data_IF_022872081695
#
_entry.id   IF_022872081695
#
_cell.length_a   1.000
_cell.length_b   1.000
_cell.length_c   1.000
_cell.angle_alpha   90.00
_cell.angle_beta   90.00
_cell.angle_gamma   90.00
#
_symmetry.space_group_name_H-M   'P 1'
#
loop_
_entity.id
_entity.type
_entity.pdbx_description
1 polymer ?
#
# COMPACT_ATOMS: atom_id res chain seq x y z
N UNK A 1 5.36 -15.78 0.16
CA UNK A 1 5.36 -16.43 -0.90
C UNK A 1 4.37 -15.53 -2.03
N UNK A 2 5.05 -15.13 -3.14
CA UNK A 2 4.22 -14.46 -4.04
C UNK A 2 3.94 -15.17 -5.31
N UNK A 3 2.99 -15.38 -5.73
CA UNK A 3 2.93 -15.85 -7.02
C UNK A 3 2.36 -15.35 -8.50
N UNK A 4 2.27 -15.45 -9.94
CA UNK A 4 2.11 -14.97 -11.08
C UNK A 4 0.71 -14.39 -11.05
N UNK A 5 -0.56 -13.56 -10.90
CA UNK A 5 -1.40 -13.71 -11.05
C UNK A 5 -1.67 -14.41 -12.33
N UNK A 6 -1.20 -14.14 -13.82
CA UNK A 6 -1.65 -14.82 -14.53
C UNK A 6 -1.41 -16.76 -14.36
N UNK A 7 -0.87 -17.08 -13.79
CA UNK A 7 -0.75 -18.32 -13.09
C UNK A 7 -1.84 -18.71 -12.48
N UNK A 8 -2.08 -18.20 -11.54
CA UNK A 8 -3.44 -18.60 -10.70
C UNK A 8 -4.90 -18.39 -11.45
N UNK A 9 -4.72 -17.13 -12.38
CA UNK A 9 -5.86 -17.63 -13.65
C UNK A 9 -5.72 -18.38 -14.73
N UNK A 10 -4.41 -18.89 -14.78
CA UNK A 10 -4.76 -20.31 -15.68
C UNK A 10 -5.84 -21.39 -14.93
N UNK A 11 -5.63 -21.62 -13.77
CA UNK A 11 -6.34 -22.75 -13.09
C UNK A 11 -7.93 -22.75 -13.06
N UNK A 12 -8.44 -21.09 -13.29
CA UNK A 12 -9.89 -21.00 -13.25
C UNK A 12 -10.85 -21.76 -13.94
N UNK A 13 -10.73 -21.82 -15.07
CA UNK A 13 -11.19 -23.23 -15.76
C UNK A 13 -11.22 -24.32 -15.34
N UNK A 14 -10.22 -24.73 -14.85
CA UNK A 14 -10.51 -26.45 -13.70
C UNK A 14 -11.46 -26.47 -12.84
N UNK A 15 -11.49 -24.74 -12.36
CA UNK A 15 -11.99 -24.66 -10.82
C UNK A 15 -13.75 -24.77 -11.30
N UNK A 16 -14.44 -24.75 -12.47
CA UNK A 16 -15.59 -24.74 -12.80
C UNK A 16 -16.07 -26.08 -13.25
N UNK A 17 -15.09 -27.00 -13.01
CA UNK A 17 -15.73 -28.40 -12.64
C UNK A 17 -15.21 -29.05 -11.64
N UNK A 18 -14.81 -28.18 -10.67
CA UNK A 18 -14.77 -28.25 -9.45
C UNK A 18 -15.77 -29.22 -8.36
N UNK A 19 -15.73 -29.84 -8.21
CA UNK A 19 -16.73 -30.61 -6.69
C UNK A 19 -15.78 -30.87 -5.38
N UNK A 20 -14.61 -30.49 -5.48
CA UNK A 20 -13.85 -30.27 -4.01
C UNK A 20 -12.41 -29.69 -4.71
N UNK A 21 -11.76 -29.05 -3.74
CA UNK A 21 -10.42 -28.12 -3.65
C UNK A 21 -9.35 -28.69 -2.43
N UNK A 22 -8.25 -28.69 -2.76
CA UNK A 22 -7.07 -28.56 -2.21
C UNK A 22 -6.29 -27.74 -2.40
N UNK A 23 -5.66 -26.50 -1.53
CA UNK A 23 -4.36 -26.18 -1.96
C UNK A 23 -3.40 -26.08 -0.56
N UNK A 24 -1.97 -26.54 -0.94
CA UNK A 24 -1.25 -27.18 -0.28
C UNK A 24 0.20 -26.23 -0.59
N UNK A 25 0.80 -25.35 0.52
CA UNK A 25 2.10 -24.61 -0.26
C UNK A 25 3.08 -25.86 0.55
N UNK A 26 3.99 -26.46 -0.85
CA UNK A 26 5.25 -27.08 -0.43
C UNK A 26 6.79 -26.62 -0.55
N UNK A 27 7.24 -27.21 -0.08
CA UNK A 27 8.67 -26.78 0.05
C UNK A 27 9.42 -25.72 -1.19
N UNK A 28 9.95 -24.90 -0.83
CA UNK A 28 10.58 -24.02 -2.05
C UNK A 28 9.76 -23.23 -2.65
N UNK A 29 8.47 -22.67 -1.75
CA UNK A 29 7.42 -21.67 -2.59
C UNK A 29 6.74 -22.23 -3.60
N UNK A 30 6.49 -23.50 -3.28
CA UNK A 30 5.43 -24.22 -4.63
C UNK A 30 4.11 -24.18 -4.27
N UNK A 31 3.17 -24.06 -4.69
CA UNK A 31 1.55 -24.05 -4.75
C UNK A 31 1.05 -25.02 -5.32
N UNK A 32 0.71 -26.30 -4.56
CA UNK A 32 0.06 -27.33 -5.12
C UNK A 32 -1.27 -26.88 -4.88
N UNK A 33 -2.12 -26.87 -6.10
CA UNK A 33 -3.59 -26.76 -6.25
C UNK A 33 -3.91 -28.26 -7.04
N UNK A 34 -5.18 -28.91 -5.78
CA UNK A 34 -5.43 -30.25 -6.14
C UNK A 34 -7.29 -29.99 -6.27
N UNK A 35 -7.66 -30.20 -7.81
CA UNK A 35 -9.14 -30.04 -7.79
C UNK A 35 -9.57 -32.06 -7.96
N UNK A 36 -10.84 -32.06 -7.12
CA UNK A 36 -11.35 -33.26 -7.44
C UNK A 36 -12.48 -32.56 -8.65
N UNK A 37 -12.58 -33.82 -10.11
CA UNK A 37 -13.39 -33.40 -10.63
C UNK A 37 -14.96 -34.12 -11.15
N UNK A 38 -14.20 -35.44 -10.71
CA UNK A 38 -15.32 -36.26 -10.91
C UNK A 38 -15.25 -37.20 -9.17
N UNK A 39 -16.21 -37.03 -8.32
CA UNK A 39 -16.59 -37.59 -7.06
C UNK A 39 -17.19 -38.87 -6.95
N UNK A 40 -16.73 -39.79 -8.31
CA UNK A 40 -17.58 -41.19 -8.63
C UNK A 40 -16.86 -42.10 -7.01
N UNK A 41 -17.66 -42.58 -6.58
CA UNK A 41 -17.79 -44.21 -6.14
C UNK A 41 -16.58 -45.20 -6.20
N UNK A 42 -16.37 -45.23 -7.64
CA UNK A 42 -15.60 -46.12 -8.17
C UNK A 42 -14.14 -45.29 -8.78
N UNK A 43 -14.32 -44.01 -8.85
CA UNK A 43 -13.53 -43.37 -10.00
C UNK A 43 -13.22 -42.08 -9.24
N UNK A 44 -12.30 -41.44 -8.92
CA UNK A 44 -11.75 -39.81 -8.36
C UNK A 44 -10.99 -39.49 -9.57
N UNK A 45 -11.28 -38.55 -10.09
CA UNK A 45 -10.29 -37.78 -11.17
C UNK A 45 -9.96 -36.22 -10.35
N UNK A 46 -8.56 -36.57 -10.44
CA UNK A 46 -7.77 -35.11 -9.62
C UNK A 46 -7.16 -34.18 -11.06
N UNK A 47 -7.61 -33.07 -10.78
CA UNK A 47 -6.19 -32.32 -11.47
C UNK A 47 -5.26 -31.92 -10.56
N UNK A 48 -4.71 -31.72 -10.84
CA UNK A 48 -2.90 -31.11 -9.88
C UNK A 48 -2.56 -29.58 -10.97
N UNK A 49 -2.24 -28.76 -10.02
CA UNK A 49 -1.96 -27.65 -10.68
C UNK A 49 -0.48 -26.89 -9.69
N UNK A 50 0.81 -26.86 -10.38
CA UNK A 50 1.93 -26.91 -9.63
C UNK A 50 2.57 -25.57 -10.08
N UNK A 51 2.19 -24.26 -9.49
CA UNK A 51 2.89 -23.05 -9.42
C UNK A 51 4.15 -22.88 -8.42
N UNK A 52 4.45 -22.36 -9.27
CA UNK A 52 6.16 -21.82 -8.58
C UNK A 52 5.93 -20.67 -8.46
N UNK A 53 6.26 -20.12 -7.13
CA UNK A 53 6.33 -18.66 -6.48
C UNK A 53 7.36 -17.76 -7.08
N UNK A 54 7.21 -16.64 -7.48
CA UNK A 54 8.04 -15.58 -7.81
C UNK A 54 9.48 -15.12 -6.77
N UNK A 55 10.01 -15.42 -7.07
CA UNK A 55 11.74 -14.76 -6.14
C UNK A 55 11.61 -13.78 -7.21
N UNK A 56 11.28 -12.43 -6.33
CA UNK A 56 11.74 -11.16 -6.70
C UNK A 56 13.52 -11.57 -5.81
N UNK A 57 14.77 -11.41 -6.73
CA UNK A 57 15.71 -11.32 -6.25
C UNK A 57 16.24 -9.66 -6.34
N UNK A 58 14.71 -8.41 -6.27
CA UNK A 58 15.34 -7.22 -6.55
C UNK A 58 15.10 -6.64 -5.15
N UNK A 59 16.41 -5.95 -4.42
CA UNK A 59 16.19 -5.38 -2.93
C UNK A 59 15.14 -4.51 -3.12
N UNK A 60 14.46 -5.15 -1.94
CA UNK A 60 13.67 -3.87 -1.66
C UNK A 60 14.28 -2.55 -1.35
N UNK A 61 13.93 -1.39 -2.54
CA UNK A 61 14.64 -0.14 -2.18
C UNK A 61 14.51 0.01 -0.25
N UNK A 62 15.91 0.60 -0.11
CA UNK A 62 15.84 0.51 1.43
C UNK A 62 15.01 2.11 1.54
N UNK A 63 13.78 2.54 2.32
CA UNK A 63 13.06 3.43 2.35
C UNK A 63 14.27 4.36 2.41
N UNK A 64 14.05 5.43 1.66
CA UNK A 64 14.76 6.59 2.04
C UNK A 64 14.10 7.37 3.36
N UNK A 65 15.27 6.96 4.33
CA UNK A 65 14.66 8.26 5.38
C UNK A 65 14.12 9.25 4.81
N UNK A 66 12.74 9.91 4.90
CA UNK A 66 12.26 11.23 4.81
C UNK A 66 12.80 11.81 5.68
N UNK A 67 14.34 12.63 5.24
CA UNK A 67 14.47 13.60 6.44
C UNK A 67 13.69 14.79 6.11
N UNK A 68 12.28 14.74 7.05
CA UNK A 68 12.02 16.23 7.18
C UNK A 68 13.01 17.12 7.04
N UNK A 69 12.80 18.25 5.91
CA UNK A 69 13.11 19.15 6.05
C UNK A 69 13.10 20.51 7.64
N UNK A 70 14.41 20.40 8.20
CA UNK A 70 14.61 21.15 9.49
C UNK A 70 14.60 22.35 9.42
N UNK A 71 12.66 22.57 9.30
CA UNK A 71 12.86 24.23 9.58
C UNK A 71 11.39 24.58 9.71
N UNK A 72 10.86 24.17 11.13
CA UNK A 72 9.85 24.38 11.42
C UNK A 72 10.56 26.11 12.16
N UNK A 73 10.32 27.14 11.69
CA UNK A 73 10.54 28.42 12.51
C UNK A 73 9.66 28.48 13.29
N UNK A 74 10.02 28.04 14.58
CA UNK A 74 9.28 28.78 15.64
C UNK A 74 8.97 30.12 15.97
N UNK A 75 7.93 30.77 15.22
CA UNK A 75 7.45 32.25 15.60
C UNK A 75 7.72 32.25 16.65
N UNK A 76 8.53 33.38 17.34
CA UNK A 76 8.73 33.83 18.75
C UNK A 76 7.95 34.80 18.85
N UNK A 77 7.21 34.76 19.95
CA UNK A 77 6.39 36.12 19.86
C UNK A 77 6.85 36.75 21.13
N UNK A 78 7.93 37.22 20.94
CA UNK A 78 8.57 37.98 22.10
C UNK A 78 9.95 38.95 21.67
N UNK A 79 9.20 39.43 20.62
CA UNK A 79 10.12 41.06 20.02
C UNK A 79 9.47 41.95 19.67
N UNK A 80 9.13 42.94 20.53
CA UNK A 80 9.04 44.50 20.18
C UNK A 80 7.86 44.98 21.51
N UNK A 81 8.80 45.29 22.50
CA UNK A 81 8.91 46.36 23.12
C UNK A 81 10.23 47.24 22.63
N UNK A 82 10.57 48.00 22.76
CA UNK A 82 9.67 49.57 23.44
C UNK A 82 10.05 50.62 22.27
N UNK A 83 9.96 51.69 21.92
CA UNK A 83 10.04 53.34 22.17
C UNK A 83 9.23 54.26 21.59
N UNK A 84 8.70 54.82 22.35
CA UNK A 84 8.36 55.93 22.74
C UNK A 84 8.52 57.39 21.95
N UNK A 85 7.74 58.08 22.89
CA UNK A 85 7.21 59.54 22.05
C UNK A 85 6.31 60.03 21.13
N UNK A 86 4.99 59.92 21.61
CA UNK A 86 4.60 61.36 22.06
C UNK A 86 4.54 62.57 21.73
N UNK A 87 3.36 63.07 20.76
CA UNK A 87 3.05 64.62 20.81
C UNK A 87 1.56 64.49 19.99
N UNK A 88 0.89 65.32 20.67
CA UNK A 88 0.17 66.55 20.31
C UNK A 88 -1.09 66.54 19.01
N UNK A 89 -2.05 66.76 19.61
CA UNK A 89 -3.12 67.61 18.78
C UNK A 89 -3.23 67.40 18.06
N UNK A 90 -5.07 67.25 17.73
CA UNK A 90 -5.89 68.18 17.55
C UNK A 90 -6.68 68.82 16.29
N UNK A 91 -7.62 68.52 15.60
CA UNK A 91 -8.55 69.05 14.93
C UNK A 91 -8.61 69.40 13.67
N UNK A 92 -10.19 69.26 12.71
CA UNK A 92 -9.87 69.88 10.93
C UNK A 92 -9.87 69.10 10.21
N UNK A 93 -10.43 68.13 8.82
CA UNK A 93 -11.99 69.18 8.88
C UNK A 93 -12.71 68.84 7.71
N UNK A 94 -14.04 68.41 7.28
CA UNK A 94 -14.69 68.26 6.13
C UNK A 94 -13.87 68.64 4.54
N UNK A 95 -14.06 67.46 3.63
CA UNK A 95 -14.79 68.04 2.75
C UNK A 95 -15.05 67.32 1.05
N UNK A 96 -16.10 66.72 1.04
CA UNK A 96 -17.37 66.70 -0.21
C UNK A 96 -16.03 65.55 -1.47
N UNK A 97 -16.30 64.35 -1.90
CA UNK A 97 -17.40 63.68 -3.10
C UNK A 97 -18.54 63.79 -3.20
#
# INVERSE_FOLDING_TARGET
HIYKLKSLLAIVPALKLAHGLRIEWVEGGMLLVQILVKPDLHTRLFLHFYILATFSSEPLPLEEEHLLPESFDLLDPSTHAEEEAGDHDSYHDRSLL
#
